data_IF_385755565112
#
_entry.id   IF_385755565112
#
_cell.length_a   1.000
_cell.length_b   1.000
_cell.length_c   1.000
_cell.angle_alpha   90.00
_cell.angle_beta   90.00
_cell.angle_gamma   90.00
#
_symmetry.space_group_name_H-M   'P 1'
#
loop_
_entity.id
_entity.type
_entity.pdbx_description
1 polymer ?
#
# COMPACT_ATOMS: atom_id res chain seq x y z
N UNK A 1 1.73 25.49 2.29
CA UNK A 1 0.89 24.23 2.03
C UNK A 1 1.80 23.17 1.76
N UNK A 2 2.73 22.55 2.73
CA UNK A 2 3.96 21.60 2.28
C UNK A 2 3.22 20.15 1.93
N UNK A 3 2.49 19.70 1.15
CA UNK A 3 2.19 18.55 0.96
C UNK A 3 2.93 17.81 1.13
N UNK A 4 3.27 16.90 2.32
CA UNK A 4 3.73 15.87 2.96
C UNK A 4 4.11 14.53 1.63
N UNK A 5 4.45 14.30 1.34
CA UNK A 5 4.63 13.20 0.75
C UNK A 5 4.81 11.95 1.62
N UNK A 6 3.53 12.11 2.23
CA UNK A 6 3.94 10.49 3.05
C UNK A 6 3.51 9.45 2.49
N UNK A 7 4.37 8.40 2.03
CA UNK A 7 4.62 7.10 1.65
C UNK A 7 3.76 6.32 1.78
N UNK A 8 3.17 6.42 3.04
CA UNK A 8 2.26 5.70 3.68
C UNK A 8 0.63 6.38 4.31
N UNK A 9 -0.40 6.14 3.82
CA UNK A 9 -2.04 6.67 3.68
C UNK A 9 -1.82 7.14 5.30
N UNK A 10 -2.67 8.43 5.31
CA UNK A 10 -2.61 8.54 7.27
C UNK A 10 -4.05 7.65 7.55
N UNK A 11 -4.37 7.18 8.72
CA UNK A 11 -5.30 6.40 8.99
C UNK A 11 -6.67 6.93 9.32
N UNK A 12 -6.83 8.00 8.38
CA UNK A 12 -8.36 8.20 7.97
C UNK A 12 -7.85 8.39 6.39
N UNK A 13 -7.21 7.98 5.29
CA UNK A 13 -7.24 7.86 4.03
C UNK A 13 -7.46 6.28 4.57
N UNK A 14 -6.80 5.61 5.20
CA UNK A 14 -7.06 3.95 4.74
C UNK A 14 -8.76 3.83 5.50
N UNK A 15 -9.04 4.62 5.82
CA UNK A 15 -10.46 4.34 6.09
C UNK A 15 -11.30 4.69 5.49
N UNK A 16 -10.93 6.02 4.86
CA UNK A 16 -11.79 6.31 3.68
C UNK A 16 -11.57 5.11 2.11
N UNK A 17 -10.25 4.64 2.66
CA UNK A 17 -10.17 3.57 1.38
C UNK A 17 -10.93 2.28 1.03
N UNK A 18 -11.42 1.86 2.78
CA UNK A 18 -11.71 0.52 3.46
C UNK A 18 -13.28 0.85 3.17
N UNK A 19 -13.81 2.33 3.47
CA UNK A 19 -15.40 2.54 3.37
C UNK A 19 -15.53 2.35 2.05
N UNK A 20 -14.59 2.99 0.76
CA UNK A 20 -15.03 3.17 -0.51
C UNK A 20 -14.71 1.39 -1.37
N UNK A 21 -14.08 0.27 -0.29
CA UNK A 21 -13.89 -0.94 -0.93
C UNK A 21 -14.97 -2.01 -0.87
N UNK A 22 -15.79 -1.15 0.81
CA UNK A 22 -16.92 -2.10 1.49
C UNK A 22 -17.85 -1.63 0.56
N UNK A 23 -18.37 -0.31 0.05
CA UNK A 23 -19.61 0.20 -0.66
C UNK A 23 -18.96 -1.02 -1.95
N UNK A 24 -17.81 -1.05 -2.80
CA UNK A 24 -17.91 -1.36 -3.93
C UNK A 24 -18.30 -3.42 -3.98
N UNK A 25 -18.04 -3.90 -2.66
CA UNK A 25 -18.80 -5.19 -2.13
C UNK A 25 -19.87 -5.06 -1.96
N UNK A 26 -20.60 -4.33 -1.47
CA UNK A 26 -22.00 -4.33 -0.70
C UNK A 26 -22.73 -4.38 -2.29
N UNK A 27 -22.66 -3.40 -3.06
CA UNK A 27 -22.75 -3.25 -4.32
C UNK A 27 -22.82 -4.39 -5.28
N UNK A 28 -21.54 -5.20 -5.08
CA UNK A 28 -21.65 -6.48 -6.16
C UNK A 28 -22.73 -7.51 -5.55
N UNK A 29 -22.76 -7.85 -4.29
CA UNK A 29 -24.19 -8.59 -3.50
C UNK A 29 -25.46 -7.97 -3.91
N UNK A 30 -25.72 -6.78 -4.56
CA UNK A 30 -27.04 -5.96 -4.33
C UNK A 30 -27.67 -5.31 -3.13
N UNK A 31 -26.68 -4.81 -2.05
CA UNK A 31 -26.43 -4.40 -1.16
C UNK A 31 -27.52 -5.66 -0.18
N UNK A 32 -27.29 -6.66 -0.24
CA UNK A 32 -28.37 -7.82 0.34
C UNK A 32 -28.26 -7.80 1.73
N UNK A 33 -29.00 -7.61 2.68
CA UNK A 33 -29.08 -7.45 3.70
C UNK A 33 -27.74 -8.20 4.92
N UNK A 34 -27.25 -8.06 6.30
CA UNK A 34 -26.49 -8.63 6.92
C UNK A 34 -24.84 -9.01 6.17
N UNK A 35 -24.79 -8.49 5.15
CA UNK A 35 -23.37 -8.61 4.54
C UNK A 35 -22.45 -7.77 5.13
N UNK A 36 -23.05 -6.35 5.36
CA UNK A 36 -22.30 -5.05 5.91
C UNK A 36 -20.80 -5.31 6.43
N UNK A 37 -20.75 -6.23 7.43
CA UNK A 37 -19.38 -6.83 8.44
C UNK A 37 -18.76 -7.68 7.70
N UNK A 38 -18.89 -8.42 6.89
CA UNK A 38 -18.40 -9.29 5.96
C UNK A 38 -17.48 -8.60 5.09
N UNK A 39 -18.00 -7.66 4.21
CA UNK A 39 -17.54 -6.44 3.57
C UNK A 39 -16.52 -5.81 3.84
N UNK A 40 -16.91 -5.09 4.83
CA UNK A 40 -15.75 -3.96 5.89
C UNK A 40 -14.79 -4.81 6.17
N UNK A 41 -14.65 -6.53 6.80
CA UNK A 41 -13.11 -6.85 6.85
C UNK A 41 -12.84 -7.90 5.68
N UNK A 42 -13.44 -7.65 4.53
CA UNK A 42 -13.13 -8.10 3.25
C UNK A 42 -11.89 -6.77 2.33
N UNK A 43 -12.84 -5.70 2.80
CA UNK A 43 -12.39 -4.46 2.51
C UNK A 43 -11.04 -4.14 3.10
N UNK A 44 -10.98 -4.32 4.70
CA UNK A 44 -9.99 -4.10 5.07
C UNK A 44 -8.62 -4.68 5.10
N UNK A 45 -8.53 -6.09 4.90
CA UNK A 45 -8.20 -7.07 4.48
C UNK A 45 -7.35 -6.51 3.50
N UNK A 46 -7.87 -6.23 2.44
CA UNK A 46 -7.75 -5.89 0.43
C UNK A 46 -6.40 -4.61 0.39
N UNK A 47 -7.17 -3.74 1.47
CA UNK A 47 -6.41 -2.45 1.61
C UNK A 47 -5.23 -2.64 2.21
N UNK A 48 -5.29 -3.28 3.40
CA UNK A 48 -4.01 -3.59 4.13
C UNK A 48 -3.10 -4.21 3.39
N UNK A 49 -3.70 -5.31 2.81
CA UNK A 49 -2.45 -6.23 1.53
C UNK A 49 -2.00 -5.20 0.50
N UNK A 50 -3.13 -4.46 0.02
CA UNK A 50 -2.12 -3.10 -0.94
C UNK A 50 -1.13 -2.52 -0.42
N UNK A 51 -1.30 -2.03 0.63
CA UNK A 51 -0.38 -0.84 1.38
C UNK A 51 0.57 -1.69 1.76
N UNK A 52 0.87 -2.94 2.17
CA UNK A 52 2.05 -3.71 2.86
C UNK A 52 2.77 -4.00 1.29
N UNK A 53 2.30 -4.60 0.09
CA UNK A 53 2.54 -4.96 -1.56
C UNK A 53 3.59 -3.53 -1.79
N UNK A 54 2.59 -2.33 -1.83
CA UNK A 54 3.53 -1.35 -2.35
C UNK A 54 4.64 -0.63 -1.24
N UNK A 55 4.82 -0.85 -0.04
CA UNK A 55 5.70 -0.48 0.63
C UNK A 55 6.88 -1.56 0.33
N UNK A 56 6.36 -2.77 0.61
CA UNK A 56 7.36 -4.15 0.11
C UNK A 56 8.21 -3.86 -1.15
N UNK A 57 7.39 -3.29 -2.25
CA UNK A 57 8.19 -2.86 -3.34
C UNK A 57 8.93 -1.76 -3.66
N UNK A 58 8.59 -0.48 -2.72
CA UNK A 58 9.83 0.48 -2.54
C UNK A 58 11.14 0.01 -2.32
N UNK A 59 10.77 -0.90 -0.89
CA UNK A 59 11.94 -0.94 -0.27
C UNK A 59 13.15 -1.70 -1.41
N UNK A 60 12.42 -2.87 -1.49
CA UNK A 60 13.12 -3.86 -2.71
C UNK A 60 14.03 -2.59 -3.84
N UNK A 61 13.02 -2.34 -4.23
CA UNK A 61 13.70 -1.48 -5.35
C UNK A 61 14.38 -0.31 -4.64
N UNK A 62 14.34 0.53 -3.44
CA UNK A 62 15.42 1.48 -2.50
C UNK A 62 16.92 0.52 -2.79
N UNK A 63 16.14 -0.53 -1.84
CA UNK A 63 18.18 -1.47 -1.49
C UNK A 63 18.58 -1.87 -2.83
N UNK A 64 17.45 -2.36 -4.24
CA UNK A 64 18.57 -2.51 -5.49
C UNK A 64 19.39 -1.69 -5.63
N UNK A 65 18.83 -0.45 -5.72
CA UNK A 65 19.69 0.85 -6.00
C UNK A 65 20.58 1.18 -5.05
N UNK A 66 20.76 1.05 -3.70
CA UNK A 66 21.41 1.19 -3.14
C UNK A 66 22.62 0.02 -3.47
N UNK A 67 22.46 -1.19 -3.66
CA UNK A 67 23.30 -2.07 -3.96
C UNK A 67 24.04 -1.90 -5.03
N UNK A 68 23.65 -1.08 -6.37
CA UNK A 68 24.27 -0.60 -7.41
C UNK A 68 25.19 0.17 -7.32
N UNK A 69 24.72 0.93 -6.12
CA UNK A 69 25.62 2.28 -6.18
C UNK A 69 26.81 2.16 -5.35
N UNK A 70 27.16 1.06 -4.61
CA UNK A 70 27.68 0.46 -3.49
C UNK A 70 28.89 -0.60 -4.37
N UNK A 71 28.45 -1.11 -5.44
CA UNK A 71 28.89 -1.73 -6.38
C UNK A 71 29.95 -0.90 -7.43
N UNK A 72 29.18 -0.04 -7.91
CA UNK A 72 29.63 0.96 -8.79
C UNK A 72 31.03 1.57 -7.96
N UNK A 73 30.86 2.03 -6.80
CA UNK A 73 32.02 2.59 -6.28
C UNK A 73 33.19 2.09 -5.43
N UNK A 74 32.92 0.67 -5.39
CA UNK A 74 33.70 -0.80 -5.33
C UNK A 74 34.83 -0.76 -6.49
N UNK A 75 34.20 -0.64 -7.61
CA UNK A 75 34.52 -0.85 -9.04
C UNK A 75 35.72 0.51 -9.48
N UNK A 76 35.73 1.60 -8.81
CA UNK A 76 36.19 2.69 -8.86
C UNK A 76 37.73 3.05 -7.62
N UNK A 77 37.86 2.29 -6.68
CA UNK A 77 38.74 2.60 -5.48
C UNK A 77 39.90 1.07 -6.24
N UNK A 78 39.46 0.49 -7.42
CA UNK A 78 40.67 -0.64 -7.61
C UNK A 78 41.59 0.14 -8.69
N UNK A 79 42.74 0.99 -8.35
CA UNK A 79 43.90 1.17 -9.41
C UNK A 79 45.08 0.47 -8.42
#
# INVERSE_FOLDING_TARGET
MTAEIHDQPTPQQRHDMIAIAAYYLAEQRGFAPGGADKDWLEAEATIDAMIADHLLSRTTALEAGRRLIRNALVLSDTD
#
